data_IF_291428150853
#
_entry.id   IF_291428150853
#
_cell.length_a   1.000
_cell.length_b   1.000
_cell.length_c   1.000
_cell.angle_alpha   90.00
_cell.angle_beta   90.00
_cell.angle_gamma   90.00
#
_symmetry.space_group_name_H-M   'P 1'
#
loop_
_entity.id
_entity.type
_entity.pdbx_description
1 polymer ?
#
# COMPACT_ATOMS: atom_id res chain seq x y z
N UNK A 1 -29.37 32.28 24.48
CA UNK A 1 -28.45 31.22 23.87
C UNK A 1 -28.35 29.75 24.78
N UNK A 2 -29.26 28.67 24.07
CA UNK A 2 -29.08 27.34 25.07
C UNK A 2 -27.52 26.93 25.10
N UNK A 3 -26.68 26.56 26.10
CA UNK A 3 -25.49 26.31 26.42
C UNK A 3 -25.81 24.64 26.22
N UNK A 4 -24.96 24.36 24.92
CA UNK A 4 -24.82 23.13 24.62
C UNK A 4 -24.21 22.30 26.09
N UNK A 5 -25.04 21.35 26.98
CA UNK A 5 -24.61 20.79 28.09
C UNK A 5 -23.70 19.36 27.85
N UNK A 6 -22.72 19.04 27.90
CA UNK A 6 -22.69 17.57 27.61
C UNK A 6 -23.15 16.61 28.66
N UNK A 7 -23.51 15.92 27.90
CA UNK A 7 -24.00 14.63 29.11
C UNK A 7 -23.15 14.43 29.75
N UNK A 8 -24.23 14.05 31.16
CA UNK A 8 -23.86 13.93 32.47
C UNK A 8 -23.71 12.15 32.66
N UNK A 9 -23.85 11.57 31.62
CA UNK A 9 -24.14 10.14 31.42
C UNK A 9 -23.04 8.84 31.06
N UNK A 10 -21.91 9.80 30.74
CA UNK A 10 -20.70 8.97 29.70
C UNK A 10 -19.95 8.38 30.60
N UNK A 11 -19.87 7.04 30.81
CA UNK A 11 -18.24 6.92 31.55
C UNK A 11 -17.59 6.98 30.24
N UNK A 12 -16.11 8.17 30.46
CA UNK A 12 -15.44 8.35 29.90
C UNK A 12 -13.86 7.76 30.23
N UNK A 13 -14.35 6.46 31.58
CA UNK A 13 -12.91 5.82 31.70
C UNK A 13 -12.77 4.77 31.33
N UNK A 14 -13.66 3.97 30.87
CA UNK A 14 -14.19 3.05 29.83
C UNK A 14 -13.53 3.00 28.74
N UNK A 15 -12.17 2.70 28.13
CA UNK A 15 -11.43 2.85 26.53
C UNK A 15 -12.28 2.15 25.23
N UNK A 16 -13.59 1.44 25.59
CA UNK A 16 -13.67 0.96 24.43
C UNK A 16 -14.76 2.03 23.35
N UNK A 17 -14.56 1.66 22.85
CA UNK A 17 -14.93 2.42 21.24
C UNK A 17 -16.49 1.91 20.66
N UNK A 18 -16.45 0.19 21.54
CA UNK A 18 -17.30 -1.04 20.76
C UNK A 18 -18.34 -1.09 22.31
N UNK A 19 -19.61 -1.58 21.98
CA UNK A 19 -20.70 -2.33 23.23
C UNK A 19 -21.10 -3.36 22.25
N UNK A 20 -21.85 -4.24 23.19
CA UNK A 20 -22.64 -5.25 23.07
C UNK A 20 -23.79 -4.78 23.08
N UNK A 21 -24.83 -5.04 21.33
CA UNK A 21 -26.12 -4.79 21.58
C UNK A 21 -26.73 -5.42 22.49
N UNK A 22 -27.77 -4.70 23.25
CA UNK A 22 -28.62 -5.37 24.48
C UNK A 22 -29.89 -5.90 24.12
N UNK A 23 -29.82 -5.95 22.67
CA UNK A 23 -30.97 -6.28 21.61
C UNK A 23 -30.61 -7.94 21.01
N UNK A 24 -29.37 -7.62 20.33
CA UNK A 24 -28.96 -8.54 19.30
C UNK A 24 -27.71 -9.38 19.76
N UNK A 25 -26.88 -8.53 20.89
CA UNK A 25 -26.05 -9.19 21.55
C UNK A 25 -24.80 -9.40 20.50
N UNK A 26 -24.72 -8.41 19.32
CA UNK A 26 -23.53 -8.02 18.56
C UNK A 26 -23.02 -7.23 18.72
N UNK A 27 -21.59 -6.90 18.81
CA UNK A 27 -20.49 -6.25 19.00
C UNK A 27 -20.88 -5.07 17.56
N UNK A 28 -21.18 -3.36 18.31
CA UNK A 28 -21.29 -2.30 17.68
C UNK A 28 -20.86 -1.11 17.96
N UNK A 29 -20.75 0.11 16.98
CA UNK A 29 -19.82 1.03 17.86
C UNK A 29 -20.37 1.79 18.89
N UNK A 30 -20.01 2.12 19.54
CA UNK A 30 -20.42 2.59 20.77
C UNK A 30 -21.22 3.92 20.77
N UNK A 31 -20.72 5.22 20.26
CA UNK A 31 -21.33 6.43 20.20
C UNK A 31 -21.85 6.27 18.56
N UNK A 32 -22.91 5.22 18.28
CA UNK A 32 -23.45 5.78 16.86
C UNK A 32 -25.02 5.48 18.01
N UNK A 33 -26.08 6.24 16.92
CA UNK A 33 -27.54 6.56 17.43
C UNK A 33 -27.83 5.00 17.41
N UNK A 34 -27.66 4.30 16.56
CA UNK A 34 -28.62 2.88 16.51
C UNK A 34 -27.33 1.75 16.49
N UNK A 35 -27.90 0.33 16.50
CA UNK A 35 -27.30 -0.85 16.28
C UNK A 35 -27.47 -0.82 14.66
N UNK A 36 -25.93 -1.07 14.14
CA UNK A 36 -25.81 -1.30 12.30
C UNK A 36 -26.63 -2.48 11.94
N UNK A 37 -26.88 -3.61 13.09
CA UNK A 37 -27.29 -5.10 12.96
C UNK A 37 -29.10 -5.24 12.71
N UNK A 38 -29.05 -4.48 14.09
CA UNK A 38 -30.60 -4.58 14.12
C UNK A 38 -31.70 -3.50 14.04
N UNK A 39 -30.65 -2.09 14.04
CA UNK A 39 -31.40 -0.90 13.86
C UNK A 39 -31.89 -0.32 15.62
N UNK A 40 -31.49 -1.16 16.91
CA UNK A 40 -31.99 -0.82 18.28
C UNK A 40 -31.23 0.14 18.56
N UNK A 41 -32.41 1.66 18.97
CA UNK A 41 -31.55 2.62 19.22
C UNK A 41 -30.93 2.63 20.82
N UNK A 42 -29.04 2.89 20.54
CA UNK A 42 -28.01 2.89 21.75
C UNK A 42 -28.37 4.07 22.33
N UNK A 43 -28.17 5.31 21.55
CA UNK A 43 -28.53 6.68 22.00
C UNK A 43 -30.30 7.42 21.49
N UNK A 44 -30.65 8.31 22.79
CA UNK A 44 -31.87 9.04 22.18
C UNK A 44 -31.90 9.38 20.89
N UNK A 45 -30.44 10.32 20.20
CA UNK A 45 -30.09 10.59 19.11
C UNK A 45 -28.82 10.92 18.89
N UNK A 46 -28.71 10.85 17.41
CA UNK A 46 -27.35 11.27 17.00
C UNK A 46 -26.44 12.14 17.57
N UNK A 47 -27.48 13.07 17.51
CA UNK A 47 -26.92 14.57 18.38
C UNK A 47 -26.17 14.21 19.59
N UNK A 48 -26.69 13.50 20.47
CA UNK A 48 -26.22 12.86 21.67
C UNK A 48 -25.32 11.95 21.51
N UNK A 49 -25.32 10.80 20.88
CA UNK A 49 -24.41 9.80 20.71
C UNK A 49 -23.14 10.35 20.39
N UNK A 50 -23.25 11.89 19.34
CA UNK A 50 -21.95 12.83 18.88
C UNK A 50 -21.37 13.55 19.75
N UNK A 51 -22.38 14.13 20.60
CA UNK A 51 -21.89 14.61 22.42
C UNK A 51 -21.30 13.53 23.05
N UNK A 52 -21.60 12.77 23.05
CA UNK A 52 -21.17 11.58 24.13
C UNK A 52 -19.74 11.49 23.57
N UNK A 53 -19.56 10.71 22.21
CA UNK A 53 -18.24 11.12 21.73
C UNK A 53 -17.08 11.71 21.91
N UNK A 54 -17.80 12.85 21.60
CA UNK A 54 -16.55 14.07 22.07
C UNK A 54 -16.22 13.89 23.12
N UNK A 55 -17.02 14.14 24.47
CA UNK A 55 -17.04 14.33 25.68
C UNK A 55 -15.79 12.84 26.53
N UNK A 56 -16.18 11.88 25.50
CA UNK A 56 -15.15 10.50 26.04
C UNK A 56 -13.78 10.79 25.22
N UNK A 57 -13.64 11.29 24.07
CA UNK A 57 -12.47 11.91 23.14
C UNK A 57 -11.58 12.89 23.99
N UNK A 58 -12.39 13.75 24.12
CA UNK A 58 -11.76 14.94 25.00
C UNK A 58 -10.93 14.42 26.06
N UNK A 59 -11.22 13.54 26.79
CA UNK A 59 -11.19 13.16 28.01
C UNK A 59 -9.47 12.64 28.12
N UNK A 60 -8.82 11.73 27.18
CA UNK A 60 -7.81 11.26 26.49
C UNK A 60 -7.16 11.95 25.72
N UNK A 61 -5.67 12.36 25.43
CA UNK A 61 -5.23 12.20 24.21
C UNK A 61 -4.90 11.58 23.06
N UNK A 62 -5.16 10.18 23.88
CA UNK A 62 -4.62 9.28 23.36
C UNK A 62 -5.79 8.75 21.72
N UNK A 63 -6.84 8.97 22.10
CA UNK A 63 -8.01 8.95 21.57
C UNK A 63 -8.17 9.95 20.56
N UNK A 64 -7.41 11.28 20.23
CA UNK A 64 -7.34 12.54 19.23
C UNK A 64 -7.83 11.45 17.65
N UNK A 65 -7.46 10.27 17.47
CA UNK A 65 -7.86 9.89 15.72
C UNK A 65 -8.78 8.70 15.87
N UNK A 66 -9.25 8.78 17.01
CA UNK A 66 -10.54 7.58 16.89
C UNK A 66 -11.58 8.48 16.13
N UNK A 67 -12.80 7.42 15.14
CA UNK A 67 -13.96 7.94 14.59
C UNK A 67 -14.93 7.52 15.70
N UNK A 68 -16.08 8.07 15.84
CA UNK A 68 -17.19 6.96 16.69
C UNK A 68 -17.39 6.08 15.63
N UNK A 69 -17.37 5.57 14.76
CA UNK A 69 -17.84 4.46 14.16
C UNK A 69 -17.08 3.63 14.28
N UNK A 70 -15.61 3.20 14.85
CA UNK A 70 -14.65 2.61 14.78
C UNK A 70 -15.39 1.30 15.97
N UNK A 71 -15.06 0.19 15.88
CA UNK A 71 -15.11 -0.60 16.98
C UNK A 71 -13.71 -0.28 18.39
N UNK A 72 -12.34 -0.43 17.53
CA UNK A 72 -11.32 -0.24 18.22
C UNK A 72 -10.75 1.43 18.16
N UNK A 73 -10.53 1.69 19.30
CA UNK A 73 -9.36 2.74 19.09
C UNK A 73 -8.31 2.83 18.08
N UNK A 74 -8.36 3.41 17.31
CA UNK A 74 -6.63 3.05 16.41
C UNK A 74 -5.61 3.56 17.24
N UNK A 75 -4.33 2.31 17.11
CA UNK A 75 -3.52 2.27 17.61
C UNK A 75 -2.82 3.48 16.79
N UNK A 76 -1.96 4.08 17.56
CA UNK A 76 -0.95 5.10 17.18
C UNK A 76 0.02 4.43 16.07
N UNK A 77 -0.26 5.56 15.06
CA UNK A 77 0.88 4.52 13.79
C UNK A 77 2.06 4.50 14.53
N UNK A 78 2.49 2.93 14.45
CA UNK A 78 4.10 3.02 14.79
C UNK A 78 4.72 3.45 13.71
N UNK A 79 5.89 4.45 13.99
CA UNK A 79 6.58 4.80 13.17
C UNK A 79 7.36 4.15 12.33
N UNK A 80 6.37 3.41 11.60
CA UNK A 80 7.00 2.05 10.20
C UNK A 80 7.31 3.01 9.22
N UNK A 81 8.65 3.73 8.90
CA UNK A 81 8.86 3.74 7.88
C UNK A 81 9.09 2.28 7.07
N UNK A 82 8.21 2.38 6.10
CA UNK A 82 8.05 1.06 5.55
C UNK A 82 9.14 0.86 4.30
N UNK A 83 9.84 0.22 4.50
CA UNK A 83 11.03 -0.07 3.14
C UNK A 83 10.13 -0.90 2.69
N UNK A 84 9.69 -0.34 1.54
CA UNK A 84 8.71 -1.14 0.39
C UNK A 84 9.75 -2.08 -0.52
N UNK A 85 10.90 -1.72 -0.51
CA UNK A 85 12.01 -2.49 -1.36
C UNK A 85 11.89 -3.80 -0.09
N UNK A 86 12.59 -3.82 0.71
CA UNK A 86 12.71 -4.77 1.80
C UNK A 86 11.31 -5.64 1.74
N UNK A 87 9.99 -5.14 2.34
CA UNK A 87 9.15 -5.86 1.96
C UNK A 87 8.06 -6.42 0.58
N UNK A 88 9.13 -5.87 -0.59
CA UNK A 88 8.35 -6.60 -1.73
C UNK A 88 9.31 -7.88 -1.84
N UNK A 89 10.58 -7.48 -1.38
CA UNK A 89 11.69 -8.68 -1.14
C UNK A 89 10.75 -10.10 -0.81
N UNK A 90 10.36 -9.72 0.86
CA UNK A 90 10.03 -10.76 1.55
C UNK A 90 8.36 -11.33 1.20
N UNK A 91 8.00 -10.50 0.13
CA UNK A 91 7.14 -10.82 -0.52
C UNK A 91 6.76 -11.74 -2.15
N UNK A 92 8.51 -11.74 -2.29
CA UNK A 92 8.84 -12.52 -3.44
C UNK A 92 8.56 -11.77 -4.87
N UNK A 93 8.36 -10.72 -4.64
CA UNK A 93 8.05 -9.85 -6.17
C UNK A 93 9.58 -8.79 -6.48
N UNK A 94 9.75 -9.93 -7.15
CA UNK A 94 11.31 -9.02 -8.17
C UNK A 94 10.77 -7.98 -8.71
N UNK A 95 10.78 -6.84 -7.99
CA UNK A 95 11.29 -5.49 -8.53
C UNK A 95 12.37 -5.90 -9.22
N UNK A 96 12.40 -5.16 -10.62
CA UNK A 96 13.23 -4.88 -11.38
C UNK A 96 13.91 -4.04 -10.77
N UNK A 97 15.36 -3.46 -10.98
CA UNK A 97 15.47 -1.89 -11.20
C UNK A 97 15.62 -1.35 -11.83
N UNK A 98 15.63 -0.07 -12.19
CA UNK A 98 15.91 1.07 -13.28
C UNK A 98 16.41 0.39 -14.30
N UNK A 99 15.86 0.07 -15.65
CA UNK A 99 17.14 -0.37 -17.02
C UNK A 99 17.07 0.57 -17.71
N UNK A 100 18.08 0.69 -18.43
CA UNK A 100 17.60 1.53 -19.56
C UNK A 100 17.81 0.83 -20.88
N UNK A 101 18.33 -0.39 -20.86
CA UNK A 101 18.54 -1.65 -22.13
C UNK A 101 16.98 -1.67 -22.90
N UNK A 102 15.91 -1.77 -22.26
CA UNK A 102 14.41 -1.87 -23.01
C UNK A 102 14.68 -1.03 -23.99
N UNK A 103 14.97 0.29 -23.63
CA UNK A 103 14.63 1.21 -24.77
C UNK A 103 16.58 1.49 -25.38
N UNK A 104 17.06 1.00 -25.47
CA UNK A 104 18.57 0.51 -26.79
C UNK A 104 18.22 -0.24 -27.28
N UNK A 105 17.44 -1.62 -26.98
CA UNK A 105 16.50 -2.49 -27.57
C UNK A 105 15.55 -1.60 -29.07
N UNK A 106 14.58 -1.18 -28.10
CA UNK A 106 13.41 -0.36 -28.88
C UNK A 106 14.53 0.53 -29.93
N UNK A 107 15.58 1.37 -29.76
CA UNK A 107 16.49 1.94 -30.97
C UNK A 107 16.67 1.20 -31.48
N UNK A 108 17.93 0.38 -31.19
CA UNK A 108 18.06 -0.73 -32.46
C UNK A 108 17.56 -0.97 -33.45
N UNK A 109 16.21 -1.54 -32.45
CA UNK A 109 14.80 -2.09 -33.50
C UNK A 109 14.37 -1.44 -34.80
N UNK A 110 14.39 -0.11 -34.14
CA UNK A 110 13.76 1.05 -34.80
C UNK A 110 14.16 1.33 -36.42
N UNK A 111 16.04 1.59 -36.40
CA UNK A 111 16.75 1.48 -37.32
C UNK A 111 16.77 0.60 -38.14
N UNK A 112 17.30 -1.23 -37.20
CA UNK A 112 17.01 -1.94 -38.69
C UNK A 112 15.54 -2.38 -39.29
N UNK A 113 14.03 -1.50 -38.99
CA UNK A 113 12.93 -1.19 -39.58
C UNK A 113 13.02 -0.70 -40.58
N UNK A 114 13.88 0.79 -40.32
CA UNK A 114 13.90 1.73 -41.27
C UNK A 114 14.99 1.11 -42.44
N UNK A 115 15.79 0.37 -42.57
CA UNK A 115 16.65 -0.15 -43.21
C UNK A 115 15.73 -1.14 -43.62
N UNK A 116 14.79 -1.59 -43.65
CA UNK A 116 14.31 -2.75 -44.56
C UNK A 116 12.98 -1.90 -45.48
N UNK A 117 12.77 -0.75 -45.19
CA UNK A 117 12.23 0.38 -46.34
C UNK A 117 12.93 0.83 -47.55
N UNK A 118 12.38 0.37 -48.87
CA UNK A 118 13.17 0.77 -49.87
C UNK A 118 13.40 2.11 -50.46
N UNK A 119 14.61 2.30 -49.43
CA UNK A 119 15.44 3.17 -49.45
C UNK A 119 16.55 3.06 -50.56
N UNK A 120 17.47 3.83 -51.13
CA UNK A 120 19.08 3.63 -51.78
C UNK A 120 19.35 2.43 -50.58
N UNK A 121 20.13 1.60 -51.66
CA UNK A 121 20.73 0.49 -51.35
C UNK A 121 22.32 0.74 -49.67
N UNK A 122 22.60 1.72 -50.19
CA UNK A 122 23.84 2.31 -49.57
C UNK A 122 22.86 2.18 -47.45
N UNK A 123 21.90 3.53 -48.18
CA UNK A 123 21.10 3.91 -46.86
C UNK A 123 20.99 2.58 -46.04
N UNK A 124 20.46 1.54 -46.82
CA UNK A 124 19.81 0.43 -46.07
C UNK A 124 20.42 0.01 -45.60
N UNK A 125 22.06 -0.96 -46.21
CA UNK A 125 22.94 -1.31 -45.54
C UNK A 125 23.31 -0.76 -44.40
N UNK A 126 23.54 0.62 -44.05
CA UNK A 126 23.97 1.82 -43.09
C UNK A 126 23.20 1.40 -41.75
N UNK A 127 21.91 1.75 -42.44
CA UNK A 127 20.68 1.57 -41.44
C UNK A 127 20.60 -0.09 -40.28
N UNK A 128 20.71 -0.46 -41.31
CA UNK A 128 20.72 -2.29 -40.48
C UNK A 128 22.14 -2.44 -40.12
N UNK A 129 23.11 -1.92 -40.64
CA UNK A 129 24.44 -2.29 -39.46
C UNK A 129 24.30 -1.82 -38.22
N UNK A 130 24.02 -0.37 -38.38
CA UNK A 130 23.89 0.07 -37.55
C UNK A 130 22.98 -0.29 -36.26
N UNK A 131 21.39 -0.50 -36.65
CA UNK A 131 20.42 -0.86 -35.90
C UNK A 131 20.98 -2.05 -35.16
N UNK A 132 21.65 -3.22 -36.33
CA UNK A 132 22.24 -4.40 -35.63
C UNK A 132 23.02 -4.39 -34.37
N UNK A 133 23.61 -3.43 -34.65
CA UNK A 133 24.96 -3.22 -33.33
C UNK A 133 24.18 -2.57 -32.40
N UNK A 134 23.09 -1.40 -32.62
CA UNK A 134 22.70 -1.25 -31.50
C UNK A 134 21.49 -1.86 -30.42
N UNK A 135 21.07 -3.15 -31.31
CA UNK A 135 20.27 -4.04 -31.01
C UNK A 135 21.01 -5.24 -30.34
N UNK A 136 22.54 -5.68 -30.60
CA UNK A 136 22.85 -6.33 -30.08
C UNK A 136 23.68 -6.09 -28.55
N UNK A 137 24.05 -4.65 -28.56
CA UNK A 137 24.33 -4.31 -27.16
C UNK A 137 23.45 -4.21 -26.60
N UNK A 138 22.08 -3.76 -26.96
CA UNK A 138 20.83 -3.69 -25.84
C UNK A 138 20.33 -4.89 -25.12
N UNK A 139 20.83 -6.70 -26.15
CA UNK A 139 20.06 -7.20 -25.86
C UNK A 139 21.61 -8.06 -24.86
N UNK A 140 22.80 -8.05 -25.44
CA UNK A 140 23.62 -8.50 -24.66
C UNK A 140 23.70 -7.73 -23.01
N UNK A 141 23.93 -6.84 -23.05
CA UNK A 141 23.72 -5.98 -21.97
C UNK A 141 22.52 -6.16 -20.78
N UNK A 142 20.75 -6.59 -21.48
CA UNK A 142 20.46 -7.03 -20.55
C UNK A 142 20.48 -8.11 -20.32
N UNK A 143 20.75 -9.43 -21.10
CA UNK A 143 20.69 -10.99 -20.82
C UNK A 143 22.52 -11.08 -20.00
N UNK A 144 22.99 -10.26 -20.34
CA UNK A 144 24.31 -10.78 -19.52
C UNK A 144 24.96 -10.36 -18.82
N UNK A 145 24.68 -8.87 -18.80
CA UNK A 145 25.15 -7.89 -17.37
C UNK A 145 23.84 -7.82 -16.35
N UNK A 146 22.90 -7.31 -17.14
CA UNK A 146 21.64 -7.21 -16.02
C UNK A 146 21.35 -8.41 -15.19
N UNK A 147 20.91 -9.42 -15.89
CA UNK A 147 20.34 -10.96 -15.22
C UNK A 147 21.94 -11.59 -14.66
N UNK A 148 22.44 -11.42 -14.95
CA UNK A 148 23.58 -12.29 -13.93
C UNK A 148 24.29 -11.47 -12.58
N UNK A 149 23.87 -10.05 -12.69
CA UNK A 149 23.80 -8.92 -11.63
C UNK A 149 22.61 -9.31 -10.72
N UNK A 150 21.28 -9.12 -11.57
CA UNK A 150 20.11 -10.20 -10.68
C UNK A 150 20.24 -11.22 -10.09
N UNK A 151 20.95 -12.18 -10.60
CA UNK A 151 20.97 -12.99 -10.19
C UNK A 151 22.12 -14.21 -10.02
N UNK A 152 22.81 -13.09 -8.82
CA UNK A 152 24.49 -14.25 -8.58
C UNK A 152 24.12 -15.79 -8.51
N UNK A 153 24.39 -16.61 -9.25
CA UNK A 153 23.98 -17.86 -8.83
C UNK A 153 23.89 -18.21 -7.45
N UNK A 154 22.97 -18.83 -6.72
CA UNK A 154 22.80 -18.84 -4.90
C UNK A 154 24.01 -19.78 -5.01
N UNK A 155 24.73 -19.75 -4.02
CA UNK A 155 25.28 -20.83 -3.24
C UNK A 155 24.69 -21.43 -2.23
N UNK A 156 24.36 -22.38 -2.10
CA UNK A 156 23.73 -23.39 -1.70
C UNK A 156 24.00 -23.11 0.09
N UNK A 157 22.77 -22.27 0.48
CA UNK A 157 22.39 -21.94 2.29
C UNK A 157 22.30 -23.51 2.57
N UNK A 158 23.58 -23.59 3.51
CA UNK A 158 24.19 -25.06 4.47
C UNK A 158 22.86 -23.98 5.76
N UNK A 159 21.66 -24.82 5.68
CA UNK A 159 21.14 -24.41 6.70
C UNK A 159 21.48 -25.32 7.79
N UNK A 160 22.00 -24.54 8.60
CA UNK A 160 21.78 -25.15 10.16
C UNK A 160 20.93 -25.42 11.00
N UNK A 161 20.56 -26.99 11.19
CA UNK A 161 19.16 -26.84 12.10
C UNK A 161 19.77 -26.58 13.62
N UNK A 162 18.83 -25.90 14.10
CA UNK A 162 19.21 -25.41 15.60
C UNK A 162 19.13 -26.72 16.46
N UNK A 163 19.89 -27.13 17.33
CA UNK A 163 19.94 -28.57 18.84
C UNK A 163 19.01 -27.40 20.19
#
# INVERSE_FOLDING_TARGET
>A
MPVARKPRYVDVANPSLSVECPRCGLLTARFIDQCRNCGYKLWPSSEMASAAFKAWRDADPSRKDASRFDLDVPEEPADVTIDYAARAHELGIHLFPNSNYPFIICVGALFLALGAIPFSGTIRVVLAVIGGLIFLYGIVGWVLVEDVRMFPAETPSTHEAPH
#
